data_IF_216598055505
#
_entry.id   IF_216598055505
#
_cell.length_a   1.000
_cell.length_b   1.000
_cell.length_c   1.000
_cell.angle_alpha   90.00
_cell.angle_beta   90.00
_cell.angle_gamma   90.00
#
_symmetry.space_group_name_H-M   'P 1'
#
loop_
_entity.id
_entity.type
_entity.pdbx_description
1 polymer ?
#
# COMPACT_ATOMS: atom_id res chain seq x y z
N UNK A 1 0.38 14.80 -4.26
CA UNK A 1 0.02 13.13 -4.99
C UNK A 1 0.70 11.79 -4.02
N UNK A 2 -0.44 10.92 -4.02
CA UNK A 2 0.21 9.78 -3.27
C UNK A 2 0.60 8.70 -4.13
N UNK A 3 1.59 7.93 -3.67
CA UNK A 3 2.14 6.43 -4.46
C UNK A 3 2.17 5.99 -3.90
N UNK A 4 1.82 4.45 -4.20
CA UNK A 4 1.46 3.69 -3.85
C UNK A 4 2.02 2.48 -3.92
N UNK A 5 3.41 1.46 -3.45
CA UNK A 5 4.00 0.29 -4.06
C UNK A 5 3.54 -0.69 -3.31
N UNK A 6 2.83 -1.85 -4.17
CA UNK A 6 2.79 -3.27 -4.25
C UNK A 6 3.43 -3.78 -4.25
N UNK A 7 4.03 -5.05 -3.99
CA UNK A 7 4.83 -6.11 -4.16
C UNK A 7 3.81 -7.55 -5.18
N UNK A 8 4.55 -8.04 -6.13
CA UNK A 8 3.95 -9.65 -6.51
C UNK A 8 4.03 -10.72 -5.49
N UNK A 9 3.16 -11.59 -5.80
CA UNK A 9 2.82 -12.24 -4.70
C UNK A 9 4.15 -12.88 -3.91
N UNK A 10 4.71 -12.96 -4.22
CA UNK A 10 5.53 -13.64 -3.40
C UNK A 10 6.40 -12.38 -2.39
N UNK A 11 6.20 -11.18 -2.56
CA UNK A 11 6.45 -9.96 -1.70
C UNK A 11 7.37 -9.44 -2.42
N UNK A 12 7.88 -8.22 -1.89
CA UNK A 12 9.16 -7.55 -2.15
C UNK A 12 10.22 -8.08 -1.39
N UNK A 13 11.08 -8.41 -2.17
CA UNK A 13 12.42 -8.84 -1.42
C UNK A 13 13.38 -7.98 -0.58
N UNK A 14 14.36 -8.52 0.34
CA UNK A 14 15.09 -7.44 1.31
C UNK A 14 15.45 -6.27 0.98
N UNK A 15 15.98 -6.62 -0.48
CA UNK A 15 16.94 -5.31 -0.75
C UNK A 15 15.88 -4.58 -1.64
N UNK A 16 15.02 -4.63 -2.40
CA UNK A 16 13.60 -3.94 -2.97
C UNK A 16 12.92 -3.18 -2.09
N UNK A 17 12.84 -3.84 -0.51
CA UNK A 17 11.87 -2.99 0.87
C UNK A 17 13.50 -1.67 1.00
N UNK A 18 14.79 -1.95 0.92
CA UNK A 18 15.00 -1.27 1.64
C UNK A 18 15.79 0.06 0.40
N UNK A 19 15.63 -0.70 -0.98
CA UNK A 19 15.31 0.17 -1.84
C UNK A 19 14.37 1.57 -1.37
N UNK A 20 13.29 1.07 -1.44
CA UNK A 20 11.93 1.57 -1.18
C UNK A 20 12.30 2.33 -0.32
N UNK A 21 12.63 2.54 0.89
CA UNK A 21 12.54 3.07 2.05
C UNK A 21 14.02 3.96 1.64
N UNK A 22 14.93 3.69 1.33
CA UNK A 22 15.93 5.03 0.40
C UNK A 22 15.25 5.86 -0.05
N UNK A 23 14.00 5.11 -0.86
CA UNK A 23 13.57 6.48 -1.61
C UNK A 23 12.36 7.05 -0.83
N UNK A 24 12.35 6.87 0.20
CA UNK A 24 11.30 7.76 0.94
C UNK A 24 10.07 7.08 1.30
N UNK A 25 9.80 5.43 0.55
CA UNK A 25 8.59 4.96 0.93
C UNK A 25 8.54 4.91 2.51
N UNK A 26 7.41 4.40 3.08
CA UNK A 26 6.69 4.18 4.88
C UNK A 26 5.95 2.95 4.65
N UNK A 27 6.38 1.61 5.19
CA UNK A 27 6.11 0.65 5.34
C UNK A 27 4.28 0.82 6.38
N UNK A 28 3.61 0.22 5.64
CA UNK A 28 2.29 -0.13 5.69
C UNK A 28 1.59 -1.45 6.19
N UNK A 29 0.53 -1.75 7.23
CA UNK A 29 0.19 -2.44 7.24
C UNK A 29 -1.84 -2.24 7.06
N UNK A 30 -1.89 -3.02 6.81
CA UNK A 30 -3.88 -2.79 5.81
C UNK A 30 -4.43 -3.86 6.68
N UNK A 31 -4.31 -3.55 8.30
CA UNK A 31 -5.04 -4.89 9.68
C UNK A 31 -3.62 -6.13 9.31
N UNK A 32 -4.45 -7.12 10.15
CA UNK A 32 -3.60 -8.05 10.52
C UNK A 32 -4.08 -9.25 9.51
N UNK A 33 -4.53 -9.04 8.56
CA UNK A 33 -4.38 -10.32 7.19
C UNK A 33 -3.27 -9.60 6.23
N UNK A 34 -2.72 -10.98 5.61
CA UNK A 34 -1.91 -11.17 4.53
C UNK A 34 -2.78 -10.60 3.45
N UNK A 35 -2.78 -9.64 2.58
CA UNK A 35 -3.68 -9.46 1.67
C UNK A 35 -3.07 -10.06 0.64
N UNK A 36 -3.80 -10.37 -0.48
CA UNK A 36 -3.13 -10.93 -2.21
C UNK A 36 -2.96 -9.90 -2.78
N UNK A 37 -1.64 -9.76 -3.84
CA UNK A 37 -1.46 -8.64 -4.88
C UNK A 37 -2.74 -7.85 -5.90
N UNK A 38 -3.70 -8.81 -6.06
CA UNK A 38 -4.58 -7.87 -6.31
C UNK A 38 -5.60 -7.45 -5.56
N UNK A 39 -5.81 -7.87 -4.18
CA UNK A 39 -6.78 -6.78 -2.48
C UNK A 39 -6.17 -5.75 -2.39
N UNK A 40 -4.66 -5.71 -2.41
CA UNK A 40 -3.95 -5.10 -1.58
C UNK A 40 -3.42 -3.26 -2.30
N UNK A 41 -3.84 -3.03 -3.44
CA UNK A 41 -3.78 -1.86 -3.77
C UNK A 41 -5.07 -1.39 -3.66
N UNK A 42 -5.99 -2.08 -3.83
CA UNK A 42 -7.67 -1.92 -3.87
C UNK A 42 -8.24 -1.60 -2.74
N UNK A 43 -7.49 -2.36 -1.58
CA UNK A 43 -8.00 -2.13 0.04
C UNK A 43 -6.98 -0.45 0.18
N UNK A 44 -5.89 -0.38 -0.23
CA UNK A 44 -4.99 0.45 0.18
C UNK A 44 -5.56 2.02 -0.42
N UNK A 45 -5.94 2.12 -1.80
CA UNK A 45 -6.74 3.04 -2.53
C UNK A 45 -7.79 3.57 -1.89
N UNK A 46 -8.53 2.67 -1.48
CA UNK A 46 -9.85 2.87 -0.80
C UNK A 46 -9.88 3.56 0.67
N UNK A 47 -8.50 2.96 1.52
CA UNK A 47 -8.43 3.44 2.69
C UNK A 47 -8.00 5.04 2.71
N UNK A 48 -7.53 4.99 1.84
CA UNK A 48 -6.65 6.65 1.30
C UNK A 48 -7.68 7.66 0.97
N UNK A 49 -8.33 6.79 0.03
CA UNK A 49 -9.89 7.75 -0.61
C UNK A 49 -11.01 7.98 0.91
N UNK A 50 -11.14 7.11 1.48
CA UNK A 50 -11.87 7.08 2.75
C UNK A 50 -10.96 8.09 4.09
N UNK A 51 -9.69 7.99 3.98
CA UNK A 51 -9.15 9.21 5.20
C UNK A 51 -8.66 10.30 4.19
N UNK A 52 -9.03 11.08 2.78
CA UNK A 52 -8.19 11.55 2.70
C UNK A 52 -8.69 12.14 1.55
N UNK A 53 -9.71 11.40 1.24
CA UNK A 53 -10.55 12.17 -0.43
C UNK A 53 -11.55 12.05 -0.17
N UNK A 54 -12.46 11.83 -1.44
CA UNK A 54 -14.00 12.40 -1.30
C UNK A 54 -14.87 10.97 -1.14
N UNK A 55 -14.23 9.73 -0.32
CA UNK A 55 -15.55 8.61 -0.27
C UNK A 55 -16.56 9.18 0.93
N UNK A 56 -15.80 10.38 1.53
CA UNK A 56 -16.96 10.32 2.25
C UNK A 56 -17.88 11.50 2.35
N UNK A 57 -17.49 12.00 0.80
CA UNK A 57 -17.82 13.69 0.45
C UNK A 57 -20.00 12.91 0.30
N UNK A 58 -20.38 12.44 0.81
CA UNK A 58 -21.82 11.88 0.58
C UNK A 58 -22.99 12.36 1.75
#
# INVERSE_FOLDING_TARGET
>A
AVSILVGPEGGLTPDERALAKQQGFTGVRLGPRVLRTETAPLAAIAAVQTLWGDFNDG
#
